data_IF_975260158571
#
_entry.id   IF_975260158571
#
_cell.length_a   1.000
_cell.length_b   1.000
_cell.length_c   1.000
_cell.angle_alpha   90.00
_cell.angle_beta   90.00
_cell.angle_gamma   90.00
#
_symmetry.space_group_name_H-M   'P 1'
#
loop_
_entity.id
_entity.type
_entity.pdbx_description
1 polymer ?
#
# COMPACT_ATOMS: atom_id res chain seq x y z
N UNK A 1 11.48 -8.49 -22.91
CA UNK A 1 10.53 -9.47 -22.87
C UNK A 1 9.07 -8.28 -22.83
N UNK A 2 7.98 -8.53 -23.39
CA UNK A 2 7.10 -7.70 -22.78
C UNK A 2 6.17 -7.77 -21.87
N UNK A 3 5.72 -7.68 -21.25
CA UNK A 3 4.97 -7.84 -19.69
C UNK A 3 3.32 -7.93 -20.14
N UNK A 4 2.87 -9.37 -20.02
CA UNK A 4 1.26 -9.56 -20.00
C UNK A 4 0.68 -8.29 -19.25
N UNK A 5 -0.22 -7.51 -19.85
CA UNK A 5 -1.16 -7.02 -19.02
C UNK A 5 -2.33 -7.26 -18.32
N UNK A 6 -2.62 -8.73 -18.58
CA UNK A 6 -3.49 -9.14 -17.73
C UNK A 6 -3.27 -10.14 -17.00
N UNK A 7 -1.69 -10.51 -16.65
CA UNK A 7 -0.93 -10.82 -15.62
C UNK A 7 -0.67 -9.97 -14.87
N UNK A 8 -0.66 -8.64 -15.12
CA UNK A 8 -0.38 -7.56 -14.33
C UNK A 8 -1.53 -7.15 -13.15
N UNK A 9 -2.77 -7.49 -13.85
CA UNK A 9 -4.25 -7.49 -13.70
C UNK A 9 -4.49 -8.53 -12.64
N UNK A 10 -3.99 -9.52 -12.31
CA UNK A 10 -4.23 -10.68 -12.10
C UNK A 10 -3.84 -10.52 -10.56
N UNK A 11 -2.10 -9.89 -10.49
CA UNK A 11 -1.83 -9.86 -9.37
C UNK A 11 -2.09 -8.53 -8.78
N UNK A 12 -2.40 -7.59 -8.94
CA UNK A 12 -2.69 -6.98 -8.77
C UNK A 12 -4.25 -6.80 -8.00
N UNK A 13 -5.31 -7.57 -8.68
CA UNK A 13 -6.45 -8.27 -8.14
C UNK A 13 -6.08 -9.10 -6.99
N UNK A 14 -5.30 -9.99 -6.67
CA UNK A 14 -4.84 -10.91 -5.63
C UNK A 14 -4.61 -10.06 -4.26
N UNK A 15 -3.38 -9.25 -4.44
CA UNK A 15 -3.38 -8.33 -3.28
C UNK A 15 -4.42 -7.96 -3.12
N UNK A 16 -5.35 -7.12 -3.59
CA UNK A 16 -6.74 -6.29 -3.34
C UNK A 16 -7.25 -7.22 -2.73
N UNK A 17 -7.98 -8.24 -3.21
CA UNK A 17 -8.60 -9.14 -2.31
C UNK A 17 -8.03 -9.38 -1.04
N UNK A 18 -6.67 -9.81 -1.12
CA UNK A 18 -6.11 -10.45 0.15
C UNK A 18 -6.18 -8.72 1.26
N UNK A 19 -5.92 -7.82 0.92
CA UNK A 19 -6.20 -6.56 1.46
C UNK A 19 -7.68 -6.41 2.32
N UNK A 20 -8.73 -6.51 1.52
CA UNK A 20 -9.90 -6.41 1.77
C UNK A 20 -10.28 -7.38 2.50
N UNK A 21 -9.81 -8.70 2.34
CA UNK A 21 -10.42 -9.60 3.38
C UNK A 21 -9.35 -9.68 4.69
N UNK A 22 -8.57 -9.50 4.70
CA UNK A 22 -7.62 -8.56 6.20
C UNK A 22 -8.26 -7.54 6.64
N UNK A 23 -8.79 -6.14 5.94
CA UNK A 23 -9.46 -5.42 6.34
C UNK A 23 -10.88 -5.88 7.23
N UNK A 24 -11.70 -6.68 6.33
CA UNK A 24 -13.31 -7.29 6.90
C UNK A 24 -13.10 -7.91 7.89
N UNK A 25 -11.40 -8.19 8.50
CA UNK A 25 -11.51 -9.46 9.95
C UNK A 25 -11.11 -8.48 10.75
N UNK A 26 -10.91 -7.20 10.40
CA UNK A 26 -10.11 -6.77 11.27
C UNK A 26 -11.57 -5.99 12.12
N UNK A 27 -11.10 -6.06 13.79
CA UNK A 27 -11.40 -4.75 14.99
C UNK A 27 -11.64 -3.62 14.78
N UNK A 28 -10.44 -3.30 13.96
CA UNK A 28 -10.11 -1.91 14.19
C UNK A 28 -11.07 -1.01 12.70
N UNK A 29 -11.63 -0.08 13.20
CA UNK A 29 -12.40 0.56 11.80
C UNK A 29 -11.11 1.21 10.80
N UNK A 30 -11.15 0.30 9.60
CA UNK A 30 -10.36 0.65 8.56
C UNK A 30 -11.13 0.72 7.33
N UNK A 31 -10.44 1.81 5.95
CA UNK A 31 -11.46 1.58 5.06
C UNK A 31 -10.54 1.70 4.13
N UNK A 32 -10.98 1.16 3.05
CA UNK A 32 -9.88 0.82 1.63
C UNK A 32 -10.37 1.50 0.55
N UNK A 33 -9.69 2.27 -0.05
CA UNK A 33 -10.14 2.90 -1.26
C UNK A 33 -8.67 2.81 -2.07
N UNK A 34 -9.28 3.46 -3.43
CA UNK A 34 -8.82 3.52 -4.95
C UNK A 34 -9.11 5.05 -5.27
N UNK A 35 -7.57 5.29 -5.41
CA UNK A 35 -7.13 6.71 -5.17
C UNK A 35 -6.90 7.16 -6.96
N UNK A 36 -7.93 8.10 -7.18
CA UNK A 36 -7.35 8.86 -8.57
C UNK A 36 -8.00 10.23 -8.02
N UNK A 37 -7.52 11.28 -8.70
CA UNK A 37 -7.83 12.97 -9.09
C UNK A 37 -7.74 13.26 -10.90
N UNK A 38 -7.98 14.26 -10.90
CA UNK A 38 -8.28 15.03 -12.36
C UNK A 38 -6.60 15.23 -12.76
N UNK A 39 -5.52 15.35 -12.12
CA UNK A 39 -4.86 15.28 -12.74
C UNK A 39 -4.12 14.18 -12.94
N UNK A 40 -4.64 13.08 -13.26
CA UNK A 40 -3.81 11.83 -13.66
C UNK A 40 -3.19 10.94 -12.18
N UNK A 41 -3.19 11.75 -11.05
CA UNK A 41 -2.69 10.72 -9.90
C UNK A 41 -3.48 10.11 -9.48
N UNK A 42 -2.57 8.41 -9.36
CA UNK A 42 -3.78 7.31 -8.72
C UNK A 42 -2.53 6.95 -7.79
N UNK A 43 -3.34 6.13 -7.08
CA UNK A 43 -2.38 5.30 -5.68
C UNK A 43 -3.37 3.84 -6.25
N UNK A 44 -2.91 3.52 -6.09
CA UNK A 44 -3.53 1.45 -6.42
C UNK A 44 -4.36 1.27 -5.03
N UNK A 45 -4.04 1.64 -3.66
CA UNK A 45 -4.66 1.50 -2.73
C UNK A 45 -4.32 2.31 -1.56
N UNK A 46 -5.41 2.67 -0.75
CA UNK A 46 -5.67 4.09 0.11
C UNK A 46 -6.08 3.20 1.26
N UNK A 47 -5.08 3.17 2.70
CA UNK A 47 -6.13 2.53 3.36
C UNK A 47 -5.90 4.11 4.67
N UNK A 48 -7.28 3.72 5.18
CA UNK A 48 -7.73 5.07 5.98
C UNK A 48 -8.26 4.43 7.51
N UNK A 49 -7.42 5.01 8.53
CA UNK A 49 -7.73 4.60 9.48
C UNK A 49 -8.01 5.50 10.75
N UNK A 50 -9.23 5.59 11.04
CA UNK A 50 -9.41 6.99 11.75
C UNK A 50 -8.99 8.79 10.80
N UNK A 51 -8.05 9.44 11.24
CA UNK A 51 -7.68 10.15 10.14
C UNK A 51 -5.75 10.38 9.74
N UNK A 52 -5.90 8.83 10.08
CA UNK A 52 -4.23 8.28 9.24
C UNK A 52 -4.46 7.63 7.96
N UNK A 53 -3.25 7.82 6.80
CA UNK A 53 -3.24 7.24 5.63
C UNK A 53 -2.56 6.69 5.45
N UNK A 54 -2.45 5.52 4.80
CA UNK A 54 -1.41 4.53 3.99
C UNK A 54 -1.46 4.47 2.94
N UNK A 55 -0.46 4.65 1.92
CA UNK A 55 -0.54 4.38 0.73
C UNK A 55 0.13 3.43 -0.04
N UNK A 56 -0.40 2.62 -0.48
CA UNK A 56 0.10 1.16 -1.37
C UNK A 56 0.23 1.19 -2.61
N UNK A 57 1.36 0.85 -3.01
CA UNK A 57 1.68 0.64 -5.05
C UNK A 57 1.56 -0.80 -4.84
N UNK A 58 0.89 -1.24 -5.88
CA UNK A 58 1.34 -2.96 -6.08
C UNK A 58 1.48 -2.94 -7.99
N UNK A 59 2.89 -3.64 -7.47
CA UNK A 59 3.71 -4.02 -8.95
C UNK A 59 4.15 -5.53 -9.08
N UNK A 60 3.69 -5.86 -10.16
CA UNK A 60 4.27 -7.75 -10.75
C UNK A 60 5.77 -7.62 -10.25
N UNK A 61 6.37 -6.87 -11.11
CA UNK A 61 7.92 -6.92 -10.65
C UNK A 61 8.35 -7.24 -9.83
N UNK A 62 9.86 -7.69 -10.10
CA UNK A 62 10.61 -8.33 -9.06
C UNK A 62 11.87 -7.33 -8.35
N UNK A 63 12.00 -6.19 -9.03
CA UNK A 63 13.12 -5.52 -9.30
C UNK A 63 12.79 -4.03 -8.63
N UNK A 64 13.50 -3.33 -7.75
CA UNK A 64 13.09 -2.87 -6.86
C UNK A 64 13.35 -1.22 -8.27
N UNK A 65 12.45 -0.33 -8.11
CA UNK A 65 12.56 0.25 -9.42
C UNK A 65 11.97 1.73 -9.00
N UNK A 66 12.68 3.02 -8.78
CA UNK A 66 12.64 4.43 -8.47
C UNK A 66 11.01 4.97 -9.09
N UNK A 67 10.55 4.37 -10.23
CA UNK A 67 9.60 4.23 -10.76
C UNK A 67 8.27 3.69 -10.37
N UNK A 68 8.34 3.11 -8.94
CA UNK A 68 7.53 2.45 -8.58
C UNK A 68 6.87 3.42 -7.51
N UNK A 69 7.49 4.41 -6.90
CA UNK A 69 7.25 5.22 -5.85
C UNK A 69 7.02 6.80 -6.15
N UNK A 70 7.11 6.84 -7.38
CA UNK A 70 6.62 8.30 -8.04
C UNK A 70 5.43 8.79 -7.37
N UNK A 71 4.62 7.53 -7.65
CA UNK A 71 3.01 8.17 -7.56
C UNK A 71 2.79 8.43 -5.85
N UNK A 72 3.59 8.15 -5.01
CA UNK A 72 3.43 8.45 -3.46
C UNK A 72 4.33 9.22 -3.31
N UNK A 73 5.21 9.54 -4.11
CA UNK A 73 6.01 10.74 -3.42
C UNK A 73 5.31 12.49 -4.00
N UNK A 74 4.34 11.92 -5.19
CA UNK A 74 3.78 12.50 -5.99
C UNK A 74 2.38 13.45 -4.86
N UNK A 75 1.58 12.11 -4.66
CA UNK A 75 0.62 12.38 -3.46
C UNK A 75 1.20 13.25 -1.97
N UNK A 76 2.24 13.15 -1.68
CA UNK A 76 2.93 13.68 -0.36
C UNK A 76 3.23 15.13 -0.72
N UNK A 77 3.04 15.18 -2.43
CA UNK A 77 3.37 16.92 -2.47
C UNK A 77 2.56 17.28 -2.27
N UNK A 78 1.10 16.94 -3.20
CA UNK A 78 0.16 17.30 -3.24
C UNK A 78 -0.78 17.07 -1.90
N UNK A 79 -1.09 16.51 -1.39
CA UNK A 79 -2.00 16.08 -0.03
C UNK A 79 -0.59 15.62 1.35
N UNK A 80 -0.11 17.09 1.61
CA UNK A 80 0.32 17.16 3.12
C UNK A 80 0.18 16.09 4.48
N UNK A 81 0.35 15.56 4.94
CA UNK A 81 -0.05 15.46 6.24
C UNK A 81 -0.25 16.59 6.87
N UNK A 82 -1.26 16.70 8.00
CA UNK A 82 -1.79 17.86 8.61
C UNK A 82 -0.46 18.06 9.69
N UNK A 83 0.09 17.44 10.14
CA UNK A 83 1.36 17.82 10.76
C UNK A 83 2.58 17.70 10.46
N UNK A 84 2.54 17.75 8.86
CA UNK A 84 3.94 17.88 8.32
C UNK A 84 4.91 16.54 7.83
N UNK A 85 4.42 15.83 8.81
CA UNK A 85 5.14 14.23 8.41
C UNK A 85 4.54 13.59 6.95
N UNK A 86 5.54 12.67 6.62
CA UNK A 86 5.27 11.78 5.32
C UNK A 86 4.03 11.50 5.47
N UNK A 87 3.28 10.78 4.89
CA UNK A 87 1.87 9.67 4.60
C UNK A 87 3.23 9.10 4.60
N UNK A 88 2.87 7.57 5.34
CA UNK A 88 3.36 6.48 5.20
C UNK A 88 2.99 5.38 3.72
N UNK A 89 4.59 5.11 2.78
CA UNK A 89 4.04 4.13 1.75
C UNK A 89 4.76 3.05 1.35
N UNK A 90 4.07 1.91 0.76
CA UNK A 90 4.47 0.92 0.71
C UNK A 90 4.25 0.93 -0.87
N UNK A 91 5.40 -0.41 -1.72
CA UNK A 91 5.08 -0.85 -2.30
C UNK A 91 5.42 -2.29 -2.02
N UNK A 92 3.92 -3.21 -2.87
CA UNK A 92 3.83 -4.60 -2.43
C UNK A 92 4.42 -5.07 -4.25
N UNK A 93 5.20 -5.96 -3.91
CA UNK A 93 5.57 -6.70 -5.43
C UNK A 93 6.20 -7.48 -5.09
N UNK A 94 6.91 -8.05 -5.93
CA UNK A 94 7.29 -10.11 -6.23
C UNK A 94 8.66 -10.02 -5.54
N UNK A 95 9.25 -8.79 -5.17
CA UNK A 95 10.85 -8.96 -4.57
C UNK A 95 10.83 -8.95 -3.23
N UNK A 96 12.32 -8.90 -2.73
CA UNK A 96 12.51 -8.99 -1.39
C UNK A 96 12.17 -7.72 -0.60
N UNK A 97 12.11 -7.87 0.62
CA UNK A 97 11.28 -6.57 1.51
C UNK A 97 12.72 -5.32 1.61
N UNK A 98 12.41 -4.51 1.85
CA UNK A 98 13.25 -3.74 1.99
C UNK A 98 12.30 -2.51 2.75
N UNK A 99 13.13 -2.22 3.52
CA UNK A 99 12.14 -1.50 4.95
C UNK A 99 11.95 0.01 4.43
N UNK A 100 13.24 0.66 3.58
CA UNK A 100 13.28 1.72 3.32
C UNK A 100 13.76 1.86 2.33
N UNK A 101 13.38 2.54 0.86
CA UNK A 101 13.95 2.97 -0.27
C UNK A 101 13.50 4.27 -0.72
N UNK A 102 14.46 5.40 -0.16
CA UNK A 102 14.01 6.84 -0.75
C UNK A 102 12.62 7.03 -0.04
N UNK A 103 11.92 6.68 1.36
CA UNK A 103 10.97 7.10 2.15
C UNK A 103 9.66 5.86 1.98
N UNK A 104 9.95 5.63 1.14
CA UNK A 104 9.30 4.21 0.61
C UNK A 104 9.34 2.95 1.19
N UNK A 105 8.30 2.16 1.56
CA UNK A 105 9.00 0.56 2.21
C UNK A 105 8.61 -0.36 0.70
N UNK A 106 9.42 -1.09 0.81
CA UNK A 106 8.77 -2.46 -0.49
C UNK A 106 9.08 -3.42 0.54
N UNK A 107 8.01 -4.38 0.10
CA UNK A 107 7.51 -5.89 0.64
C UNK A 107 6.72 -6.60 0.01
N UNK A 108 7.19 -7.76 0.09
CA UNK A 108 7.23 -9.11 -0.65
C UNK A 108 5.40 -9.33 -0.68
N UNK A 109 4.94 -9.53 -1.68
CA UNK A 109 2.96 -9.75 -2.31
C UNK A 109 2.97 -10.88 -0.89
N UNK A 110 3.62 -12.13 -0.23
CA UNK A 110 2.94 -13.08 0.53
C UNK A 110 2.54 -12.23 1.81
N UNK A 111 3.29 -11.20 2.22
CA UNK A 111 3.37 -10.47 3.49
C UNK A 111 2.21 -9.36 3.13
N UNK A 112 1.25 -9.70 2.31
CA UNK A 112 0.41 -8.76 2.44
C UNK A 112 -1.23 -8.80 3.89
N UNK A 113 -1.30 -10.23 3.52
CA UNK A 113 -2.18 -10.47 5.07
C UNK A 113 -1.70 -9.23 5.98
N UNK A 114 -0.19 -9.18 6.17
CA UNK A 114 0.06 -8.87 7.78
C UNK A 114 0.52 -7.53 7.74
N UNK A 115 0.55 -6.57 6.64
CA UNK A 115 -0.04 -5.46 6.14
C UNK A 115 -0.83 -5.15 6.51
N UNK A 116 -2.07 -5.55 6.34
CA UNK A 116 -3.98 -5.15 6.71
C UNK A 116 -4.08 -5.75 7.76
N UNK A 117 -3.47 -6.80 8.06
CA UNK A 117 -3.94 -7.30 9.63
C UNK A 117 -4.06 -6.20 10.83
N UNK A 118 -5.11 -6.34 11.30
CA UNK A 118 -5.56 -5.72 12.27
C UNK A 118 -4.19 -5.40 13.67
N UNK A 119 -4.09 -4.24 14.09
CA UNK A 119 -3.21 -3.90 14.82
C UNK A 119 -4.07 -4.22 16.22
N UNK A 120 -5.00 -4.83 16.54
CA UNK A 120 -5.42 -5.08 17.83
C UNK A 120 -4.94 -6.18 18.73
N UNK A 121 -3.82 -7.04 17.61
CA UNK A 121 -2.94 -7.78 18.86
C UNK A 121 -2.21 -7.21 19.79
N UNK A 122 -1.69 -6.08 19.04
CA UNK A 122 -1.04 -5.01 20.10
C UNK A 122 -1.52 -4.34 21.35
N UNK A 123 -2.74 -4.21 20.89
CA UNK A 123 -3.62 -3.36 22.01
C UNK A 123 -3.90 -4.90 23.13
N UNK A 124 -4.40 -5.95 22.42
CA UNK A 124 -4.53 -6.86 23.55
C UNK A 124 -3.59 -7.63 24.48
N UNK A 125 -2.47 -7.52 23.91
CA UNK A 125 -1.12 -7.71 24.70
C UNK A 125 -0.71 -6.81 25.85
N UNK A 126 -1.41 -5.52 25.63
CA UNK A 126 -1.20 -4.24 26.63
C UNK A 126 -2.31 -4.66 27.81
N UNK A 127 -2.92 -5.28 27.88
CA UNK A 127 -3.99 -5.47 28.99
C UNK A 127 -3.43 -6.88 30.10
#
# INVERSE_FOLDING_TARGET
MLRDPLLGNVFENMVVLEALKESLNSTVSKNLYFFRNSNGLEIDLVEKQGESLSLFEIKSGKTLDKKFIRSIKNFRVHYPDSQGNDVPGTVIYSGEDVPSFDGVSFVNYKKTASLFSSRKEKFRLEF
#
